data_IF_979408186386
#
_entry.id   IF_979408186386
#
_cell.length_a   1.000
_cell.length_b   1.000
_cell.length_c   1.000
_cell.angle_alpha   90.00
_cell.angle_beta   90.00
_cell.angle_gamma   90.00
#
_symmetry.space_group_name_H-M   'P 1'
#
loop_
_entity.id
_entity.type
_entity.pdbx_description
1 polymer ?
#
# COMPACT_ATOMS: atom_id res chain seq x y z
N UNK A 1 8.78 32.53 2.87
CA UNK A 1 9.46 31.63 3.78
C UNK A 1 10.30 31.07 2.94
N UNK A 2 11.46 30.35 4.01
CA UNK A 2 12.45 29.74 2.88
C UNK A 2 12.03 28.27 3.25
N UNK A 3 12.00 27.30 1.37
CA UNK A 3 11.58 26.38 1.78
C UNK A 3 12.64 25.44 2.80
N UNK A 4 11.91 24.41 3.22
CA UNK A 4 12.10 23.29 4.47
C UNK A 4 12.84 22.41 3.54
N UNK A 5 14.23 22.09 3.23
CA UNK A 5 14.55 20.66 2.12
C UNK A 5 14.68 19.30 3.35
N UNK A 6 13.69 18.20 2.39
CA UNK A 6 14.14 17.23 2.88
C UNK A 6 14.46 16.20 2.08
N UNK A 7 15.41 15.49 2.44
CA UNK A 7 16.14 13.93 2.00
C UNK A 7 14.88 13.02 2.46
N UNK A 8 14.04 12.30 1.51
CA UNK A 8 13.72 10.80 1.46
C UNK A 8 14.32 9.45 0.77
N UNK A 9 14.90 8.89 1.40
CA UNK A 9 15.35 7.73 1.70
C UNK A 9 14.63 6.12 1.15
N UNK A 10 14.51 5.87 -0.24
CA UNK A 10 13.52 4.93 -0.41
C UNK A 10 14.00 4.10 -1.79
N UNK A 11 14.62 2.38 -1.10
CA UNK A 11 15.32 1.83 -1.82
C UNK A 11 14.63 1.59 -3.84
N UNK A 12 13.25 1.73 -3.87
CA UNK A 12 13.06 1.48 -5.20
C UNK A 12 12.54 2.95 -5.82
N UNK A 13 13.21 3.25 -7.27
CA UNK A 13 13.01 4.90 -7.08
C UNK A 13 11.23 5.10 -7.43
N UNK A 14 10.81 5.73 -6.71
CA UNK A 14 9.60 6.03 -6.61
C UNK A 14 8.53 6.34 -8.15
N UNK A 15 9.22 7.35 -9.06
CA UNK A 15 8.88 7.69 -10.27
C UNK A 15 8.74 6.59 -11.19
N UNK A 16 9.96 5.45 -10.98
CA UNK A 16 9.84 3.86 -11.75
C UNK A 16 8.64 2.73 -11.47
N UNK A 17 8.63 2.83 -10.23
CA UNK A 17 8.18 2.05 -9.38
C UNK A 17 6.52 2.29 -8.35
N UNK A 18 5.45 1.91 -8.92
CA UNK A 18 4.38 1.78 -8.33
C UNK A 18 3.48 1.07 -7.29
N UNK A 19 3.92 1.19 -6.28
CA UNK A 19 3.71 0.52 -4.88
C UNK A 19 3.18 1.32 -4.09
N UNK A 20 2.60 0.80 -2.77
CA UNK A 20 1.67 2.13 -2.10
C UNK A 20 2.93 3.16 -1.08
N UNK A 21 4.02 2.96 -1.17
CA UNK A 21 5.34 3.76 -0.60
C UNK A 21 5.83 5.00 -2.20
N UNK A 22 6.19 4.28 -2.92
CA UNK A 22 6.07 4.86 -3.81
C UNK A 22 5.33 6.12 -4.38
N UNK A 23 4.05 5.38 -4.34
CA UNK A 23 2.84 6.44 -4.31
C UNK A 23 2.75 7.78 -3.12
N UNK A 24 2.94 7.02 -2.13
CA UNK A 24 3.07 8.15 -1.09
C UNK A 24 3.85 9.39 -1.31
N UNK A 25 5.59 8.51 -1.35
CA UNK A 25 6.54 9.58 -1.28
C UNK A 25 6.21 10.89 -2.65
N UNK A 26 6.06 10.67 -3.72
CA UNK A 26 5.61 11.09 -4.98
C UNK A 26 4.28 12.29 -4.69
N UNK A 27 3.10 11.31 -4.25
CA UNK A 27 1.71 12.19 -3.81
C UNK A 27 1.99 13.58 -3.13
N UNK A 28 2.97 13.02 -1.34
CA UNK A 28 3.24 13.94 -0.78
C UNK A 28 4.29 14.82 -1.41
N UNK A 29 5.65 14.56 -1.90
CA UNK A 29 6.14 15.45 -2.09
C UNK A 29 5.76 16.58 -3.36
N UNK A 30 4.96 16.04 -4.87
CA UNK A 30 4.17 16.71 -5.24
C UNK A 30 3.48 17.63 -4.71
N UNK A 31 2.32 17.66 -3.98
CA UNK A 31 1.48 18.77 -3.09
C UNK A 31 2.33 19.78 -2.11
N UNK A 32 3.65 19.28 -1.88
CA UNK A 32 4.18 20.10 -0.72
C UNK A 32 5.51 20.77 -1.41
N UNK A 33 5.40 20.78 -2.93
CA UNK A 33 6.28 21.43 -3.14
C UNK A 33 6.37 22.93 -3.29
N UNK A 34 5.92 23.39 -3.31
CA UNK A 34 6.36 25.10 -2.89
C UNK A 34 6.34 25.31 -1.19
N UNK A 35 6.22 24.47 -0.51
CA UNK A 35 6.56 24.46 1.22
C UNK A 35 7.93 24.01 1.73
N UNK A 36 8.11 22.46 0.76
CA UNK A 36 9.18 21.73 0.96
C UNK A 36 10.10 21.58 -0.21
N UNK A 37 11.22 21.76 -0.33
CA UNK A 37 12.18 21.38 -1.35
C UNK A 37 12.65 19.71 -1.04
N UNK A 38 12.14 19.01 -1.80
CA UNK A 38 12.02 17.32 -1.32
C UNK A 38 13.21 16.40 -2.66
N UNK A 39 14.18 15.87 -1.92
CA UNK A 39 15.11 15.29 -2.64
C UNK A 39 15.38 13.79 -2.00
N UNK A 40 14.85 12.96 -3.41
CA UNK A 40 14.74 11.35 -3.02
C UNK A 40 15.49 10.70 -3.11
N UNK A 41 16.51 9.82 -2.35
CA UNK A 41 17.62 9.03 -2.73
C UNK A 41 17.04 7.75 -2.58
N UNK A 42 17.62 7.34 -4.23
CA UNK A 42 17.05 6.04 -4.57
C UNK A 42 18.03 4.98 -5.34
N UNK A 43 17.79 4.16 -5.24
CA UNK A 43 18.74 2.57 -5.67
C UNK A 43 18.69 2.71 -7.47
N UNK A 44 19.72 2.33 -7.95
CA UNK A 44 20.10 2.50 -8.80
C UNK A 44 18.91 0.98 -10.17
N UNK A 45 17.87 0.93 -9.65
CA UNK A 45 17.05 0.16 -10.13
C UNK A 45 16.78 0.32 -11.32
N UNK A 46 15.69 -0.43 -11.91
CA UNK A 46 15.25 0.08 -13.21
C UNK A 46 15.91 1.01 -14.29
N UNK A 47 17.46 0.70 -14.32
CA UNK A 47 18.13 1.97 -15.31
C UNK A 47 18.42 2.95 -15.04
N UNK A 48 17.76 3.37 -13.54
CA UNK A 48 18.18 4.63 -13.07
C UNK A 48 19.44 4.75 -12.46
N UNK A 49 20.18 5.59 -13.36
CA UNK A 49 21.40 6.07 -13.46
C UNK A 49 21.89 7.80 -13.28
N UNK A 50 21.14 8.51 -12.83
CA UNK A 50 21.50 9.92 -13.77
C UNK A 50 20.68 10.58 -12.63
N UNK A 51 20.69 11.78 -12.09
CA UNK A 51 19.96 12.47 -11.24
C UNK A 51 18.82 12.83 -12.59
N UNK A 52 17.51 13.37 -11.82
CA UNK A 52 16.42 13.46 -12.93
C UNK A 52 15.39 14.68 -11.80
N UNK A 53 14.83 15.42 -12.20
CA UNK A 53 13.60 16.15 -11.34
C UNK A 53 12.08 15.93 -12.62
N UNK A 54 11.23 15.61 -11.74
CA UNK A 54 9.77 15.23 -12.21
C UNK A 54 8.62 16.43 -11.16
N UNK A 55 7.76 16.71 -11.83
CA UNK A 55 6.88 17.34 -10.93
C UNK A 55 7.83 18.01 -9.67
N UNK A 56 8.74 18.80 -9.97
CA UNK A 56 9.21 19.86 -8.99
C UNK A 56 9.57 18.76 -7.58
N UNK A 57 10.13 17.71 -8.03
CA UNK A 57 11.08 16.36 -6.84
C UNK A 57 11.73 16.07 -7.60
N UNK A 58 13.45 16.35 -6.71
CA UNK A 58 14.51 15.92 -7.28
C UNK A 58 14.74 14.10 -6.88
N UNK A 59 15.24 13.49 -8.08
CA UNK A 59 15.94 11.96 -7.76
C UNK A 59 17.29 11.86 -8.00
N UNK A 60 17.59 11.19 -6.67
CA UNK A 60 19.44 11.38 -6.83
C UNK A 60 19.60 9.40 -6.89
N UNK A 61 20.21 8.78 -7.58
CA UNK A 61 20.99 7.57 -7.27
C UNK A 61 21.83 7.52 -6.86
N UNK A 62 21.77 6.29 -5.80
CA UNK A 62 22.75 5.17 -4.88
C UNK A 62 22.43 4.15 -5.39
N UNK A 63 24.28 3.64 -5.14
CA UNK A 63 24.13 2.45 -5.92
C UNK A 63 23.56 1.12 -4.57
N UNK A 64 22.61 0.29 -6.01
CA UNK A 64 22.05 -0.80 -5.34
C UNK A 64 22.40 -1.59 -6.67
N UNK A 65 21.59 -3.13 -6.17
CA UNK A 65 21.40 -3.96 -7.32
C UNK A 65 19.71 -4.23 -7.98
N UNK A 66 19.23 -4.96 -8.65
CA UNK A 66 18.42 -5.09 -9.74
C UNK A 66 17.97 -6.03 -8.73
N UNK A 67 18.43 -7.15 -8.47
CA UNK A 67 17.95 -8.26 -8.32
C UNK A 67 17.56 -8.86 -7.73
N UNK A 68 18.03 -8.99 -6.84
CA UNK A 68 17.99 -9.67 -5.33
C UNK A 68 17.26 -9.18 -3.87
N UNK A 69 16.66 -9.00 -3.40
CA UNK A 69 15.37 -8.61 -2.21
C UNK A 69 16.37 -9.87 -1.11
N UNK A 70 17.23 -9.43 -0.40
CA UNK A 70 17.38 -8.04 0.29
C UNK A 70 18.89 -7.61 0.17
N UNK A 71 19.92 -8.37 -0.96
CA UNK A 71 21.12 -7.54 -1.36
C UNK A 71 20.40 -6.38 -1.72
N UNK A 72 20.14 -6.27 -2.34
CA UNK A 72 19.55 -4.40 -3.14
C UNK A 72 19.55 -3.74 -1.95
N UNK A 73 19.10 -3.35 -0.82
CA UNK A 73 18.42 -2.93 0.46
C UNK A 73 19.57 -2.34 0.91
N UNK A 74 20.38 -3.70 1.01
CA UNK A 74 21.92 -3.83 2.12
C UNK A 74 22.79 -2.74 1.25
N UNK A 75 22.62 -3.00 -0.49
CA UNK A 75 23.86 -2.19 -0.98
C UNK A 75 23.27 -0.59 -0.89
N UNK A 76 22.60 -0.73 -0.99
CA UNK A 76 21.30 0.94 -1.10
C UNK A 76 21.94 1.51 0.45
N UNK A 77 21.77 0.95 1.60
CA UNK A 77 21.99 1.85 2.88
C UNK A 77 23.68 1.53 2.87
N UNK A 78 24.34 1.08 2.49
CA UNK A 78 25.66 0.98 2.84
C UNK A 78 26.42 2.26 1.73
N UNK A 79 25.46 2.22 0.64
CA UNK A 79 25.55 3.33 -0.59
C UNK A 79 25.61 4.82 0.42
N UNK A 80 24.19 4.87 1.28
CA UNK A 80 24.04 6.03 1.61
C UNK A 80 24.61 6.30 2.93
N UNK A 81 25.19 5.70 3.63
CA UNK A 81 26.33 5.09 4.63
C UNK A 81 27.14 6.35 4.53
N UNK A 82 27.93 5.69 3.35
CA UNK A 82 29.24 6.37 2.35
C UNK A 82 28.80 7.97 2.02
N UNK A 83 27.71 8.51 2.13
CA UNK A 83 27.13 9.64 1.11
C UNK A 83 26.88 10.62 2.33
N UNK A 84 26.83 9.81 3.91
CA UNK A 84 26.63 11.10 4.81
C UNK A 84 26.89 12.46 4.58
N UNK A 85 27.92 12.75 4.51
CA UNK A 85 28.92 14.04 4.50
C UNK A 85 28.23 14.75 3.38
N UNK A 86 27.81 14.23 2.08
CA UNK A 86 27.63 15.01 1.03
C UNK A 86 26.12 15.62 1.08
N UNK A 87 24.97 14.21 1.80
CA UNK A 87 23.63 15.03 1.95
C UNK A 87 22.85 15.57 2.74
N UNK A 88 22.88 17.12 2.48
CA UNK A 88 22.63 17.96 3.81
C UNK A 88 20.79 18.17 3.46
N UNK A 89 20.10 18.35 4.51
CA UNK A 89 19.00 18.24 4.69
C UNK A 89 19.00 19.05 6.48
N UNK A 90 17.55 19.68 6.34
CA UNK A 90 16.78 20.64 7.09
C UNK A 90 16.03 19.00 8.05
N UNK A 91 15.53 18.04 7.31
CA UNK A 91 14.99 16.83 7.59
C UNK A 91 15.10 15.76 6.98
N UNK A 92 15.19 14.59 7.57
CA UNK A 92 15.79 13.71 6.60
C UNK A 92 14.30 12.17 6.96
N UNK A 93 14.11 11.73 5.92
CA UNK A 93 12.41 10.82 6.27
C UNK A 93 13.16 9.44 5.44
N UNK A 94 12.95 8.13 5.92
CA UNK A 94 13.48 7.04 5.82
C UNK A 94 12.14 5.97 5.69
N UNK A 95 11.73 5.57 4.87
CA UNK A 95 10.65 4.27 4.41
C UNK A 95 11.11 3.22 4.77
N UNK A 96 10.89 2.20 5.42
CA UNK A 96 10.35 1.09 5.82
C UNK A 96 11.60 0.56 6.05
N UNK A 97 13.04 -0.07 5.88
CA UNK A 97 14.55 0.18 6.10
C UNK A 97 15.51 0.71 5.67
N UNK A 98 14.79 1.09 4.37
CA UNK A 98 15.75 2.53 3.53
C UNK A 98 16.62 3.08 3.88
N UNK A 99 16.91 3.80 5.34
CA UNK A 99 17.57 4.87 5.42
C UNK A 99 18.32 4.00 6.74
N UNK A 100 18.15 3.13 6.95
CA UNK A 100 19.07 2.68 8.51
C UNK A 100 20.57 2.76 8.24
N UNK A 101 21.22 2.51 7.00
CA UNK A 101 22.50 2.64 7.16
C UNK A 101 22.91 4.37 7.19
N UNK A 102 22.41 5.13 6.51
CA UNK A 102 22.34 6.70 6.77
C UNK A 102 22.18 6.98 8.16
N UNK A 103 21.01 6.97 8.64
CA UNK A 103 20.63 6.90 10.66
C UNK A 103 21.60 6.36 11.46
N UNK A 104 22.28 5.30 11.06
CA UNK A 104 23.30 4.91 12.02
C UNK A 104 24.60 5.27 12.09
N UNK A 105 25.22 5.56 10.52
CA UNK A 105 26.39 6.67 10.44
C UNK A 105 26.16 8.26 10.84
N UNK A 106 25.10 8.40 10.31
CA UNK A 106 24.63 10.39 11.45
C UNK A 106 24.86 10.19 12.81
N UNK A 107 24.32 9.30 13.58
CA UNK A 107 24.29 8.87 14.88
C UNK A 107 25.76 9.00 15.38
N UNK A 108 26.34 7.62 14.99
CA UNK A 108 27.71 7.21 15.07
C UNK A 108 28.90 9.10 15.17
N UNK A 109 28.49 9.48 13.99
CA UNK A 109 29.22 11.27 13.99
C UNK A 109 28.70 12.01 14.63
N UNK A 110 27.61 11.83 15.43
CA UNK A 110 27.50 12.72 16.71
C UNK A 110 26.08 13.96 16.11
N UNK A 111 25.52 13.56 14.76
CA UNK A 111 24.97 14.85 14.18
C UNK A 111 23.13 14.14 14.46
N UNK A 112 23.32 15.65 14.97
CA UNK A 112 22.07 16.30 15.31
C UNK A 112 20.66 16.73 14.92
N UNK A 113 20.63 15.93 13.71
CA UNK A 113 19.73 16.06 12.31
C UNK A 113 18.32 15.57 12.59
N UNK A 114 17.25 15.79 12.35
CA UNK A 114 16.19 15.59 12.68
C UNK A 114 15.92 14.30 11.46
N UNK A 115 15.31 13.24 11.99
CA UNK A 115 15.32 11.69 11.42
C UNK A 115 13.98 11.25 11.65
N UNK A 116 13.13 10.96 10.29
CA UNK A 116 11.35 10.48 10.47
C UNK A 116 11.59 9.42 10.24
N UNK A 117 11.42 8.16 10.54
CA UNK A 117 11.14 6.96 10.11
C UNK A 117 9.74 6.58 10.09
N UNK A 118 9.30 6.38 8.53
CA UNK A 118 8.41 6.18 8.31
C UNK A 118 7.81 4.45 7.59
N UNK A 119 7.10 3.74 8.79
CA UNK A 119 6.90 2.47 8.27
C UNK A 119 5.42 2.42 8.25
N UNK A 120 5.40 1.49 6.95
CA UNK A 120 3.96 1.65 6.41
C UNK A 120 2.96 -0.15 6.56
N UNK A 121 3.61 -0.88 7.75
CA UNK A 121 3.70 -2.13 7.65
C UNK A 121 4.90 -2.55 8.82
N UNK A 122 3.58 -2.97 10.29
CA UNK A 122 5.51 -3.39 11.05
C UNK A 122 5.92 -4.78 10.68
N UNK A 123 7.05 -5.13 9.84
CA UNK A 123 7.57 -6.38 9.62
C UNK A 123 7.55 -7.10 10.87
N UNK A 124 7.88 -6.48 11.91
CA UNK A 124 7.74 -7.74 13.22
C UNK A 124 6.51 -8.40 13.13
N UNK A 125 5.54 -7.55 13.18
CA UNK A 125 3.66 -8.02 13.45
C UNK A 125 3.58 -9.07 11.97
N UNK A 126 4.30 -8.81 10.95
CA UNK A 126 4.00 -9.41 9.36
C UNK A 126 4.72 -10.72 9.37
N UNK A 127 6.17 -10.80 10.10
CA UNK A 127 6.61 -11.82 10.43
C UNK A 127 6.02 -13.13 11.45
N UNK A 128 5.39 -12.47 12.83
CA UNK A 128 4.70 -12.90 13.33
C UNK A 128 3.50 -14.12 12.97
N UNK A 129 2.49 -13.05 12.00
CA UNK A 129 1.55 -13.66 11.73
C UNK A 129 1.86 -14.77 10.29
N UNK A 130 3.07 -14.33 9.87
CA UNK A 130 3.83 -15.53 8.74
C UNK A 130 3.90 -17.17 9.50
N UNK A 131 4.49 -16.91 10.41
CA UNK A 131 4.30 -18.03 10.90
C UNK A 131 3.11 -19.38 11.55
N UNK A 132 2.21 -18.29 11.89
CA UNK A 132 0.83 -18.73 11.79
C UNK A 132 0.34 -19.28 10.83
N UNK A 133 0.65 -19.53 9.39
CA UNK A 133 0.30 -20.34 8.35
C UNK A 133 0.96 -21.84 8.26
N UNK A 134 0.35 -22.61 7.77
CA UNK A 134 0.15 -23.88 7.95
C UNK A 134 1.18 -24.56 7.23
N UNK A 135 2.07 -25.45 6.99
CA UNK A 135 3.07 -26.52 6.85
C UNK A 135 4.23 -25.55 6.00
N UNK A 136 4.93 -24.51 5.99
CA UNK A 136 6.22 -23.61 5.07
C UNK A 136 6.86 -24.48 4.21
N UNK A 137 6.79 -24.74 3.17
CA UNK A 137 8.15 -24.84 2.25
C UNK A 137 8.96 -24.45 2.73
N UNK A 138 10.52 -24.98 2.34
CA UNK A 138 11.81 -24.78 2.67
C UNK A 138 12.15 -23.47 2.17
N UNK A 139 11.39 -22.76 0.63
CA UNK A 139 11.98 -21.44 0.38
C UNK A 139 10.68 -20.59 1.50
N UNK A 140 9.86 -20.69 2.38
CA UNK A 140 9.04 -20.65 2.39
C UNK A 140 9.61 -19.90 4.54
N UNK A 141 10.60 -20.82 4.60
CA UNK A 141 10.97 -20.84 6.00
C UNK A 141 12.61 -19.63 5.86
N UNK A 142 12.84 -19.72 4.78
CA UNK A 142 14.18 -19.11 4.34
C UNK A 142 13.46 -17.18 3.83
N UNK A 143 12.42 -17.64 3.50
CA UNK A 143 11.89 -15.99 3.58
C UNK A 143 11.39 -15.39 4.92
N UNK A 144 11.28 -16.58 5.68
CA UNK A 144 10.82 -15.85 7.07
C UNK A 144 12.35 -15.52 8.13
N UNK A 145 13.21 -16.12 7.57
CA UNK A 145 14.57 -15.79 8.05
C UNK A 145 15.14 -14.41 7.57
N UNK A 146 14.55 -13.70 6.61
CA UNK A 146 15.34 -12.57 5.82
C UNK A 146 14.05 -11.47 6.29
N UNK A 147 12.75 -11.67 6.87
CA UNK A 147 12.19 -11.06 7.19
C UNK A 147 12.22 -10.91 8.73
N UNK A 148 12.63 -11.56 9.59
CA UNK A 148 12.71 -11.72 11.09
C UNK A 148 14.24 -11.01 10.80
N UNK A 149 15.40 -10.80 10.08
CA UNK A 149 16.09 -9.92 9.84
C UNK A 149 16.06 -8.48 9.53
N UNK A 150 15.05 -8.39 8.69
CA UNK A 150 14.64 -6.69 8.47
C UNK A 150 13.72 -6.25 9.34
N UNK A 151 12.62 -7.01 9.97
CA UNK A 151 12.27 -6.55 11.37
C UNK A 151 12.91 -5.85 12.15
N UNK A 152 14.18 -6.83 12.80
CA UNK A 152 15.20 -6.23 13.42
C UNK A 152 15.48 -4.98 12.83
N UNK A 153 16.11 -5.04 11.74
CA UNK A 153 16.74 -3.35 10.98
C UNK A 153 15.34 -2.57 11.56
N UNK A 154 14.40 -2.47 11.07
CA UNK A 154 13.38 -1.74 11.57
C UNK A 154 12.60 -1.14 13.12
N UNK A 155 13.19 -2.57 13.80
CA UNK A 155 13.06 -1.97 14.99
C UNK A 155 14.16 -1.07 15.90
N UNK A 156 15.69 -1.77 15.04
CA UNK A 156 16.58 -0.25 15.50
C UNK A 156 16.66 1.10 14.66
N UNK A 157 16.43 1.10 13.17
CA UNK A 157 15.96 2.00 12.92
C UNK A 157 14.70 3.08 13.44
N UNK A 158 13.64 2.46 14.15
CA UNK A 158 12.70 3.06 15.09
C UNK A 158 13.37 3.51 16.35
N UNK A 159 14.27 2.93 17.06
CA UNK A 159 14.06 3.56 17.98
C UNK A 159 15.21 4.69 17.99
N UNK A 160 16.12 5.10 16.90
CA UNK A 160 17.07 5.90 16.63
C UNK A 160 16.21 6.76 16.06
N UNK A 161 15.14 6.97 15.22
CA UNK A 161 15.00 8.01 15.20
C UNK A 161 14.36 9.27 15.98
N UNK A 162 14.35 10.18 15.48
CA UNK A 162 13.68 11.24 16.61
C UNK A 162 11.78 11.09 16.53
N UNK A 163 11.42 11.18 15.06
CA UNK A 163 9.90 11.13 15.09
C UNK A 163 9.66 9.28 14.29
N UNK A 164 8.63 9.10 14.82
CA UNK A 164 8.03 7.92 14.06
C UNK A 164 6.83 8.34 13.03
N UNK A 165 6.66 8.05 11.64
CA UNK A 165 5.22 8.49 11.09
C UNK A 165 4.44 6.96 10.21
N UNK A 166 3.39 6.30 11.32
CA UNK A 166 2.82 5.29 10.58
C UNK A 166 1.10 5.46 9.88
N UNK A 167 0.71 4.45 9.03
CA UNK A 167 -0.29 4.64 8.34
C UNK A 167 -1.95 4.16 8.92
N UNK A 168 -1.69 3.85 10.50
CA UNK A 168 -2.73 3.62 11.36
C UNK A 168 -2.25 3.04 12.37
N UNK A 169 -3.62 3.49 13.34
CA UNK A 169 -3.46 3.39 14.82
C UNK A 169 -2.91 2.15 14.82
N UNK A 170 -3.60 1.20 14.33
CA UNK A 170 -3.37 -0.34 14.06
C UNK A 170 -1.47 -0.74 13.92
N UNK A 171 -1.18 -0.10 12.96
CA UNK A 171 0.53 0.17 12.94
C UNK A 171 1.12 0.63 14.62
N UNK A 172 0.67 1.61 14.80
CA UNK A 172 0.83 2.81 15.62
C UNK A 172 1.29 1.58 17.04
N UNK A 173 -0.04 0.73 17.08
CA UNK A 173 0.07 -0.22 18.42
C UNK A 173 0.99 -1.55 18.30
N UNK A 174 0.99 -1.37 16.91
CA UNK A 174 1.84 -2.95 16.70
C UNK A 174 3.65 -2.60 17.17
N UNK A 175 4.03 -0.86 16.64
CA UNK A 175 5.10 -0.35 16.67
C UNK A 175 5.89 -0.56 18.52
N UNK A 176 4.54 0.35 19.22
CA UNK A 176 4.73 0.13 20.71
C UNK A 176 4.94 -1.51 21.22
N UNK A 177 4.01 -2.31 20.78
CA UNK A 177 4.34 -3.91 20.92
C UNK A 177 5.43 -4.65 21.08
N UNK A 178 5.81 -4.40 19.29
CA UNK A 178 6.98 -5.34 18.89
C UNK A 178 8.47 -4.63 18.71
N UNK A 179 8.51 -2.99 18.77
CA UNK A 179 9.77 -2.15 18.60
C UNK A 179 9.97 -1.54 19.96
N UNK A 180 9.11 -1.54 21.04
CA UNK A 180 9.23 -1.05 22.53
C UNK A 180 9.60 0.50 21.97
N UNK A 181 8.65 1.25 21.53
CA UNK A 181 9.36 2.71 20.96
C UNK A 181 8.14 3.60 21.92
N UNK A 182 8.45 4.43 22.02
CA UNK A 182 7.45 5.79 22.72
C UNK A 182 6.54 6.03 22.02
N UNK A 183 4.85 5.97 22.59
CA UNK A 183 3.56 6.26 21.47
C UNK A 183 4.07 7.79 21.14
N UNK A 184 4.05 8.69 22.11
CA UNK A 184 4.40 9.86 21.82
C UNK A 184 5.11 10.37 20.71
N UNK A 185 6.92 9.79 20.26
CA UNK A 185 7.23 9.80 19.07
C UNK A 185 6.76 9.59 18.05
N UNK A 186 5.08 9.17 18.14
CA UNK A 186 4.17 7.95 16.74
C UNK A 186 3.40 9.17 16.05
N UNK A 187 3.49 9.55 15.21
CA UNK A 187 2.67 10.61 14.25
C UNK A 187 1.68 9.25 13.33
N UNK A 188 0.29 9.09 13.89
CA UNK A 188 -0.23 8.28 12.51
C UNK A 188 -0.80 9.43 11.71
N UNK A 189 -0.09 9.09 10.48
CA UNK A 189 -0.67 9.60 9.18
C UNK A 189 -1.11 9.27 7.85
N UNK A 190 -2.61 8.38 7.71
CA UNK A 190 -3.20 7.42 6.73
C UNK A 190 -2.43 7.89 5.21
N UNK A 191 -2.37 6.82 4.83
CA UNK A 191 -2.44 7.49 3.15
C UNK A 191 -3.52 7.83 2.49
N UNK A 192 -3.61 9.05 1.46
CA UNK A 192 -4.70 8.91 0.81
C UNK A 192 -4.74 8.83 -0.71
N UNK A 193 -5.85 9.16 -1.03
CA UNK A 193 -5.99 8.90 -2.38
C UNK A 193 -6.83 10.16 -3.14
N UNK A 194 -6.12 9.89 -4.39
CA UNK A 194 -6.61 11.22 -5.46
C UNK A 194 -7.93 11.09 -6.02
N UNK A 195 -8.95 11.89 -5.31
CA UNK A 195 -10.25 11.95 -5.24
C UNK A 195 -10.67 12.71 -6.80
N UNK A 196 -10.26 13.72 -7.64
CA UNK A 196 -9.78 13.84 -8.60
C UNK A 196 -9.98 13.00 -9.93
N UNK A 197 -8.72 12.39 -9.53
CA UNK A 197 -8.33 11.25 -10.65
C UNK A 197 -9.31 10.28 -10.36
N UNK A 198 -9.55 9.36 -9.37
CA UNK A 198 -10.66 8.19 -8.77
C UNK A 198 -11.65 9.27 -8.19
N UNK A 199 -12.83 9.36 -9.63
CA UNK A 199 -14.30 9.07 -9.01
C UNK A 199 -15.23 9.26 -10.28
N UNK A 200 -16.33 8.64 -9.86
CA UNK A 200 -17.51 8.04 -10.50
C UNK A 200 -17.25 9.06 -11.81
N UNK A 201 -17.34 7.82 -13.08
CA UNK A 201 -17.33 8.23 -14.09
C UNK A 201 -18.15 7.44 -14.98
N UNK A 202 -19.07 7.77 -15.88
CA UNK A 202 -19.52 6.23 -17.00
C UNK A 202 -18.97 5.96 -17.80
N UNK A 203 -17.70 5.96 -18.02
CA UNK A 203 -16.52 5.77 -18.76
C UNK A 203 -16.39 4.20 -18.55
N UNK A 204 -17.21 3.07 -17.74
CA UNK A 204 -17.00 1.59 -18.22
C UNK A 204 -17.35 1.35 -18.92
N UNK A 205 -18.09 1.22 -20.20
CA UNK A 205 -19.03 0.77 -21.26
C UNK A 205 -17.53 -0.03 -22.16
N UNK A 206 -16.70 1.10 -22.52
CA UNK A 206 -15.72 0.82 -23.80
C UNK A 206 -14.82 -0.62 -23.07
N UNK A 207 -14.42 -0.78 -21.52
CA UNK A 207 -13.77 -1.35 -20.93
C UNK A 207 -14.32 -2.55 -20.98
N UNK A 208 -15.85 -2.34 -20.27
CA UNK A 208 -16.54 -3.60 -20.24
C UNK A 208 -16.65 -4.69 -21.56
N UNK A 209 -16.92 -4.10 -22.51
CA UNK A 209 -16.86 -4.31 -24.03
C UNK A 209 -15.80 -4.63 -24.49
N UNK A 210 -14.66 -3.79 -23.83
CA UNK A 210 -12.71 -5.04 -24.40
C UNK A 210 -13.06 -6.01 -23.72
N UNK A 211 -13.19 -6.60 -22.48
CA UNK A 211 -13.16 -8.08 -21.67
C UNK A 211 -13.90 -8.47 -21.90
N UNK A 212 -15.41 -8.18 -22.80
CA UNK A 212 -16.13 -9.16 -23.18
C UNK A 212 -17.25 -9.33 -21.34
N UNK A 213 -17.47 -8.30 -20.53
CA UNK A 213 -18.25 -8.47 -19.85
C UNK A 213 -19.82 -7.22 -19.69
N UNK A 214 -19.72 -6.95 -20.97
CA UNK A 214 -21.01 -6.45 -21.17
C UNK A 214 -22.46 -7.00 -20.36
N UNK A 215 -23.43 -5.97 -19.76
CA UNK A 215 -24.09 -6.14 -18.94
C UNK A 215 -24.11 -7.40 -17.70
N UNK A 216 -22.79 -7.62 -17.18
CA UNK A 216 -22.49 -8.24 -16.52
C UNK A 216 -22.17 -7.94 -14.86
N UNK A 217 -22.73 -8.54 -13.75
CA UNK A 217 -22.22 -7.85 -12.39
C UNK A 217 -20.48 -7.76 -12.71
N UNK A 218 -19.70 -7.54 -11.82
CA UNK A 218 -18.21 -6.99 -11.76
C UNK A 218 -17.91 -7.15 -10.13
N UNK A 219 -16.98 -8.25 -9.58
CA UNK A 219 -16.64 -8.41 -8.86
C UNK A 219 -15.29 -7.94 -9.02
N UNK A 220 -14.11 -6.73 -8.76
CA UNK A 220 -13.26 -6.02 -8.67
C UNK A 220 -12.26 -6.18 -7.86
N UNK A 221 -10.85 -6.73 -7.63
CA UNK A 221 -9.76 -6.88 -6.68
C UNK A 221 -8.58 -6.24 -7.45
N UNK A 222 -7.49 -5.65 -6.97
CA UNK A 222 -6.76 -4.75 -7.42
C UNK A 222 -5.73 -5.05 -6.39
N UNK A 223 -4.71 -5.22 -6.70
CA UNK A 223 -3.12 -5.60 -5.83
C UNK A 223 -2.83 -7.11 -5.67
N UNK A 224 -1.23 -6.78 -5.54
CA UNK A 224 -0.05 -8.27 -5.51
C UNK A 224 -0.79 -9.44 -5.62
N UNK A 225 -0.79 -10.45 -6.15
CA UNK A 225 -0.86 -11.47 -6.02
C UNK A 225 0.01 -12.48 -5.18
N UNK A 226 -0.01 -11.89 -3.83
CA UNK A 226 0.84 -12.51 -2.81
C UNK A 226 -0.17 -13.41 -1.42
N UNK A 227 -0.08 -14.32 -0.68
CA UNK A 227 -0.39 -14.96 0.42
C UNK A 227 -1.30 -13.61 0.95
N UNK A 228 -0.49 -13.00 1.71
CA UNK A 228 -0.91 -11.88 2.29
C UNK A 228 -2.37 -10.98 1.80
N UNK A 229 -2.57 -11.34 0.47
CA UNK A 229 -4.20 -10.76 0.16
C UNK A 229 -5.12 -11.33 0.06
N UNK A 230 -5.00 -12.96 0.58
CA UNK A 230 -5.87 -13.54 0.69
C UNK A 230 -6.89 -14.03 -0.24
N UNK A 231 -6.49 -14.06 -1.62
CA UNK A 231 -7.26 -14.63 -2.72
C UNK A 231 -7.89 -15.90 -3.05
N UNK A 232 -7.39 -16.75 -1.67
CA UNK A 232 -7.73 -18.01 -1.79
C UNK A 232 -9.14 -18.14 -1.52
N UNK A 233 -9.28 -17.13 -0.64
CA UNK A 233 -10.18 -17.15 0.05
C UNK A 233 -11.55 -16.11 -0.74
N UNK A 234 -10.75 -15.73 -1.51
CA UNK A 234 -11.99 -14.85 -3.15
C UNK A 234 -12.42 -16.02 -3.57
N UNK A 235 -11.51 -16.84 -4.32
CA UNK A 235 -11.82 -18.05 -4.91
C UNK A 235 -12.72 -18.92 -4.51
N UNK A 236 -12.51 -18.95 -2.70
CA UNK A 236 -13.64 -19.90 -2.44
C UNK A 236 -14.93 -19.25 -2.36
N UNK A 237 -15.30 -17.79 -1.83
CA UNK A 237 -16.10 -17.10 -1.67
C UNK A 237 -17.18 -17.24 -3.47
N UNK A 238 -16.57 -17.08 -4.27
CA UNK A 238 -16.64 -16.97 -5.89
C UNK A 238 -17.41 -18.18 -6.01
N UNK A 239 -16.77 -19.43 -5.84
CA UNK A 239 -17.72 -20.55 -6.63
C UNK A 239 -18.90 -20.49 -5.21
N UNK A 240 -19.49 -19.69 -4.51
CA UNK A 240 -20.78 -19.51 -3.65
C UNK A 240 -21.85 -18.79 -4.73
N UNK A 241 -21.12 -17.66 -5.07
CA UNK A 241 -21.25 -16.58 -5.68
C UNK A 241 -21.99 -16.72 -7.25
N UNK A 242 -21.21 -17.43 -7.48
CA UNK A 242 -21.29 -17.49 -9.19
C UNK A 242 -22.76 -19.09 -9.22
N UNK A 243 -22.67 -19.55 -8.26
CA UNK A 243 -23.58 -20.82 -8.32
C UNK A 243 -24.98 -19.95 -7.35
N UNK A 244 -24.92 -18.83 -7.13
CA UNK A 244 -25.75 -18.17 -7.08
C UNK A 244 -26.51 -17.30 -8.40
N UNK A 245 -25.74 -16.57 -9.47
CA UNK A 245 -25.51 -15.79 -10.18
C UNK A 245 -24.13 -15.97 -10.92
N UNK A 246 -24.67 -17.33 -11.90
CA UNK A 246 -23.48 -17.26 -12.91
C UNK A 246 -22.49 -16.33 -13.93
N UNK A 247 -23.58 -15.24 -13.91
CA UNK A 247 -23.41 -14.09 -14.90
C UNK A 247 -21.98 -13.16 -14.22
N UNK A 248 -21.99 -13.60 -12.80
CA UNK A 248 -20.96 -12.63 -11.98
C UNK A 248 -19.61 -12.94 -12.62
N UNK A 249 -18.92 -11.78 -13.23
CA UNK A 249 -17.57 -12.04 -13.22
C UNK A 249 -16.42 -11.52 -12.25
N UNK A 250 -15.37 -12.14 -11.59
CA UNK A 250 -14.59 -11.69 -10.86
C UNK A 250 -13.42 -10.92 -11.66
N UNK A 251 -13.07 -9.53 -12.10
CA UNK A 251 -12.08 -8.94 -12.07
C UNK A 251 -10.50 -8.86 -11.20
N UNK A 252 -9.19 -9.52 -11.72
CA UNK A 252 -8.50 -9.73 -10.99
C UNK A 252 -7.21 -8.32 -11.43
N UNK A 253 -6.78 -7.61 -11.00
CA UNK A 253 -6.08 -6.82 -11.65
C UNK A 253 -4.45 -6.64 -10.73
N UNK A 254 -3.27 -7.48 -11.30
CA UNK A 254 -2.44 -7.83 -10.53
C UNK A 254 -1.35 -8.29 -10.75
N UNK A 255 -0.59 -8.73 -10.43
CA UNK A 255 0.52 -9.73 -10.97
C UNK A 255 1.31 -10.08 -9.50
N UNK A 256 1.23 -11.56 -9.56
CA UNK A 256 2.00 -12.27 -8.27
C UNK A 256 2.28 -13.38 -8.60
N UNK A 257 3.42 -14.27 -7.55
CA UNK A 257 3.37 -15.57 -7.52
C UNK A 257 2.54 -16.45 -7.29
N UNK A 258 1.69 -16.13 -6.75
CA UNK A 258 -0.13 -17.37 -6.57
C UNK A 258 -0.73 -17.50 -7.90
N UNK A 259 -0.55 -16.27 -9.18
CA UNK A 259 -1.73 -16.35 -10.24
C UNK A 259 -1.41 -17.50 -11.26
N UNK A 260 -0.48 -18.61 -11.08
CA UNK A 260 -0.57 -20.05 -11.31
C UNK A 260 -1.67 -20.62 -10.72
N UNK A 261 -0.98 -20.86 -9.55
CA UNK A 261 -1.44 -21.38 -8.79
C UNK A 261 -3.27 -21.40 -8.53
N UNK A 262 -3.33 -19.73 -8.59
CA UNK A 262 -5.15 -19.72 -8.06
C UNK A 262 -5.83 -19.94 -9.82
N UNK A 263 -4.80 -19.65 -10.98
CA UNK A 263 -5.64 -20.17 -12.33
C UNK A 263 -6.02 -21.80 -11.87
N UNK A 264 -5.19 -22.37 -11.81
CA UNK A 264 -5.31 -24.02 -11.51
C UNK A 264 -6.38 -24.66 -10.59
N UNK A 265 -6.22 -23.58 -9.74
CA UNK A 265 -7.86 -24.01 -8.71
C UNK A 265 -9.00 -23.90 -9.16
N UNK A 266 -9.33 -22.73 -9.80
CA UNK A 266 -10.05 -21.74 -10.78
C UNK A 266 -10.74 -23.27 -11.74
N UNK A 267 -10.16 -23.76 -12.44
CA UNK A 267 -10.29 -24.64 -13.72
C UNK A 267 -10.58 -26.08 -12.75
N UNK A 268 -9.80 -26.28 -12.05
CA UNK A 268 -10.29 -27.10 -11.12
C UNK A 268 -11.76 -27.16 -10.14
N UNK A 269 -12.23 -26.07 -9.86
CA UNK A 269 -13.76 -25.55 -9.45
C UNK A 269 -14.80 -25.51 -10.73
N UNK A 270 -14.21 -25.33 -12.06
CA UNK A 270 -14.96 -25.23 -13.09
C UNK A 270 -15.78 -23.74 -12.88
N UNK A 271 -14.89 -22.43 -12.44
CA UNK A 271 -15.40 -21.50 -12.17
C UNK A 271 -14.36 -20.56 -12.89
N UNK A 272 -13.74 -21.05 -13.73
CA UNK A 272 -12.43 -20.35 -14.79
C UNK A 272 -12.86 -19.30 -15.48
N UNK A 273 -13.90 -19.37 -16.08
CA UNK A 273 -14.71 -18.32 -17.00
C UNK A 273 -15.34 -17.22 -16.68
N UNK A 274 -15.59 -17.50 -15.03
CA UNK A 274 -15.78 -16.31 -14.39
C UNK A 274 -14.78 -15.23 -13.75
N UNK A 275 -13.50 -15.54 -14.32
CA UNK A 275 -12.73 -14.88 -14.17
C UNK A 275 -11.71 -14.16 -15.13
N UNK A 276 -11.00 -12.79 -14.99
CA UNK A 276 -10.64 -11.85 -15.92
C UNK A 276 -9.42 -11.63 -15.15
N UNK A 277 -7.95 -12.66 -15.19
CA UNK A 277 -6.81 -12.06 -15.32
C UNK A 277 -6.15 -11.20 -15.60
N UNK A 278 -6.21 -9.28 -15.28
CA UNK A 278 -5.76 -8.51 -16.52
C UNK A 278 -3.92 -8.15 -16.47
N UNK A 279 -3.30 -8.88 -15.16
CA UNK A 279 -2.22 -8.62 -14.73
C UNK A 279 -1.95 -7.04 -14.59
N UNK A 280 -0.41 -6.63 -14.59
CA UNK A 280 -0.58 -5.31 -13.60
C UNK A 280 -0.76 -4.16 -15.05
N UNK A 281 -1.79 -3.37 -14.50
CA UNK A 281 -2.32 -2.43 -15.23
C UNK A 281 -1.61 -1.07 -15.22
N UNK A 282 -1.13 -0.35 -15.98
CA UNK A 282 -0.70 1.17 -15.94
C UNK A 282 -2.00 2.18 -15.13
N UNK A 283 -1.60 2.51 -13.92
CA UNK A 283 -2.26 3.88 -13.30
C UNK A 283 -3.47 4.52 -14.02
N UNK A 284 -3.06 4.92 -15.33
CA UNK A 284 -4.53 6.17 -15.68
C UNK A 284 -5.49 4.65 -16.38
N UNK A 285 -5.29 3.44 -16.04
CA UNK A 285 -6.35 2.83 -15.98
C UNK A 285 -7.65 2.52 -15.39
N UNK A 286 -6.30 2.23 -14.01
CA UNK A 286 -6.94 2.07 -13.14
C UNK A 286 -8.64 2.42 -12.62
N UNK A 287 -8.48 4.07 -12.43
CA UNK A 287 -9.62 5.01 -12.24
C UNK A 287 -11.26 3.76 -13.18
N UNK A 288 -10.69 3.78 -14.60
CA UNK A 288 -12.07 3.41 -15.00
C UNK A 288 -12.40 1.70 -14.94
N UNK A 289 -11.23 0.64 -13.88
CA UNK A 289 -11.38 -0.26 -13.96
C UNK A 289 -12.22 -0.52 -12.88
N UNK A 290 -12.04 0.23 -11.38
CA UNK A 290 -12.95 0.92 -10.39
C UNK A 290 -13.97 1.45 -10.64
N UNK A 291 -14.04 2.13 -11.89
CA UNK A 291 -15.62 2.58 -12.34
C UNK A 291 -16.26 1.20 -12.67
N UNK A 292 -15.84 0.21 -13.64
CA UNK A 292 -16.62 -1.18 -14.23
C UNK A 292 -17.23 -2.26 -13.16
N UNK A 293 -16.29 -1.80 -11.39
CA UNK A 293 -16.96 -2.47 -10.78
C UNK A 293 -18.41 -2.54 -10.07
N UNK A 294 -18.68 -3.30 -9.50
CA UNK A 294 -20.26 -3.43 -8.55
C UNK A 294 -20.05 -3.67 -7.25
N UNK A 295 -19.09 -4.08 -7.05
CA UNK A 295 -18.51 -4.42 -5.79
C UNK A 295 -16.86 -4.35 -5.88
N UNK A 296 -16.09 -3.96 -5.27
CA UNK A 296 -14.78 -3.82 -4.47
C UNK A 296 -14.31 -4.84 -3.26
N UNK A 297 -13.88 -5.47 -3.84
CA UNK A 297 -13.32 -7.14 -2.30
C UNK A 297 -11.16 -6.70 -2.29
N UNK A 298 -11.27 -6.13 -0.87
CA UNK A 298 -10.05 -6.60 -0.43
C UNK A 298 -10.05 -8.47 0.74
N UNK A 299 -10.08 -9.00 0.33
CA UNK A 299 -10.01 -10.17 1.25
C UNK A 299 -8.57 -10.16 1.76
N UNK A 300 -7.73 -9.63 2.58
CA UNK A 300 -6.16 -9.84 3.02
C UNK A 300 -6.51 -9.57 4.41
N UNK A 301 -5.47 -10.72 4.24
CA UNK A 301 -4.95 -11.55 5.70
C UNK A 301 -4.35 -10.64 6.79
N UNK A 302 -3.74 -9.43 5.68
CA UNK A 302 -2.52 -8.60 6.52
C UNK A 302 -2.46 -7.22 6.10
N UNK A 303 -2.91 -6.25 6.53
CA UNK A 303 -2.92 -4.93 5.90
C UNK A 303 -2.59 -3.92 7.03
N UNK A 304 -1.63 -2.69 6.30
CA UNK A 304 -1.25 -1.47 7.29
C UNK A 304 -2.63 -0.60 7.02
N UNK A 305 -3.38 -0.61 5.21
CA UNK A 305 -4.42 0.28 5.35
C UNK A 305 -5.20 -0.30 4.55
N UNK A 306 -4.36 -0.22 3.01
CA UNK A 306 -5.52 -0.73 2.47
C UNK A 306 -5.83 0.01 1.28
N UNK A 307 -4.51 1.08 0.39
CA UNK A 307 -4.98 2.25 -0.49
C UNK A 307 -6.21 1.35 -1.45
N UNK A 308 -6.21 0.37 -2.03
CA UNK A 308 -7.24 0.18 -3.04
C UNK A 308 -8.77 0.36 -2.45
N UNK A 309 -9.23 0.20 -1.21
CA UNK A 309 -10.09 0.28 -0.39
C UNK A 309 -10.50 1.76 -0.68
N UNK A 310 -9.41 2.78 -0.63
CA UNK A 310 -9.44 4.20 -0.44
C UNK A 310 -10.01 4.44 -2.12
N UNK A 311 -9.41 3.91 -3.20
CA UNK A 311 -9.76 4.48 -4.41
C UNK A 311 -11.08 3.49 -4.66
N UNK A 312 -11.33 2.46 -4.07
CA UNK A 312 -12.83 2.07 -5.18
C UNK A 312 -13.91 2.90 -4.02
N UNK A 313 -13.81 3.23 -2.76
CA UNK A 313 -14.42 4.18 -2.03
C UNK A 313 -14.73 5.52 -2.70
N UNK A 314 -13.57 6.29 -3.01
CA UNK A 314 -13.14 7.51 -4.31
C UNK A 314 -13.76 7.16 -4.97
N UNK A 315 -14.05 6.00 -6.20
CA UNK A 315 -15.22 5.80 -7.45
C UNK A 315 -16.42 5.48 -7.30
N UNK A 316 -17.19 5.68 -5.75
CA UNK A 316 -18.08 5.31 -5.32
C UNK A 316 -18.23 3.84 -5.35
N UNK A 317 -17.65 3.11 -5.20
CA UNK A 317 -18.11 1.68 -5.05
C UNK A 317 -18.02 1.42 -3.71
N UNK A 318 -18.94 0.38 -3.05
CA UNK A 318 -18.84 -0.19 -1.99
C UNK A 318 -17.43 -1.33 -1.54
N UNK A 319 -17.25 -1.34 -0.57
CA UNK A 319 -16.08 -2.57 -0.55
C UNK A 319 -16.18 -3.54 0.49
N UNK A 320 -15.58 -4.61 0.47
CA UNK A 320 -16.11 -6.08 1.11
C UNK A 320 -14.52 -6.53 1.57
N UNK A 321 -14.66 -6.79 2.63
CA UNK A 321 -13.10 -6.50 2.98
C UNK A 321 -12.91 -7.43 4.69
N UNK A 322 -11.98 -7.89 4.74
CA UNK A 322 -11.42 -8.72 6.12
C UNK A 322 -11.03 -7.56 7.07
N UNK A 323 -11.54 -7.66 8.37
CA UNK A 323 -11.51 -6.81 9.96
C UNK A 323 -10.02 -7.17 9.71
N UNK A 324 -8.72 -6.88 9.41
CA UNK A 324 -7.63 -7.04 9.72
C UNK A 324 -6.64 -5.63 9.86
N UNK A 325 -5.84 -5.56 10.49
CA UNK A 325 -4.48 -4.67 10.37
C UNK A 325 -5.65 -3.22 10.70
N UNK A 326 -5.35 -2.29 9.68
CA UNK A 326 -5.55 -1.16 9.77
C UNK A 326 -6.58 -0.89 8.92
N UNK A 327 -7.65 -2.28 8.25
CA UNK A 327 -8.29 -1.87 7.12
C UNK A 327 -9.69 -1.37 8.12
N UNK A 328 -9.85 -1.60 9.30
CA UNK A 328 -11.43 -0.85 9.93
C UNK A 328 -11.09 0.64 9.93
N UNK A 329 -9.95 0.86 10.17
CA UNK A 329 -9.39 2.80 9.95
C UNK A 329 -10.12 2.97 8.13
N UNK A 330 -10.70 2.30 7.28
CA UNK A 330 -10.16 2.75 6.04
C UNK A 330 -11.94 2.40 5.10
N UNK A 331 -12.51 1.88 6.48
CA UNK A 331 -14.11 1.10 5.78
C UNK A 331 -14.78 1.58 7.29
N UNK A 332 -16.13 2.06 6.79
CA UNK A 332 -17.09 1.95 8.41
C UNK A 332 -17.50 0.90 8.15
N UNK A 333 -17.67 -0.13 8.85
CA UNK A 333 -18.56 -1.12 8.59
C UNK A 333 -20.23 -0.83 8.67
N UNK A 334 -21.00 -1.46 7.76
CA UNK A 334 -22.36 -1.69 7.27
C UNK A 334 -22.35 -0.11 6.78
N UNK A 335 -21.78 0.58 6.25
CA UNK A 335 -22.00 2.06 5.76
C UNK A 335 -21.18 2.51 4.60
N UNK A 336 -20.01 2.39 4.65
CA UNK A 336 -19.04 2.38 3.01
C UNK A 336 -19.04 1.01 2.71
N UNK A 337 -19.18 -0.02 3.55
CA UNK A 337 -18.91 -1.78 2.78
C UNK A 337 -19.55 -2.46 4.24
N UNK A 338 -18.65 -3.77 3.87
CA UNK A 338 -19.22 -4.77 5.07
C UNK A 338 -17.41 -5.43 5.41
N UNK A 339 -17.18 -5.30 6.75
CA UNK A 339 -15.63 -5.71 7.33
C UNK A 339 -16.37 -7.27 7.90
N UNK A 340 -15.80 -8.29 8.13
CA UNK A 340 -15.91 -9.76 8.19
C UNK A 340 -14.48 -10.15 8.84
N UNK A 341 -14.60 -11.13 9.95
CA UNK A 341 -12.97 -12.01 10.00
C UNK A 341 -12.90 -12.84 8.90
N UNK A 342 -11.41 -13.01 8.60
CA UNK A 342 -11.45 -14.06 7.62
C UNK A 342 -12.14 -15.59 7.51
N UNK A 343 -12.66 -15.24 6.44
CA UNK A 343 -14.20 -16.12 6.44
C UNK A 343 -14.27 -16.67 5.00
N UNK A 344 -14.47 -17.36 4.49
CA UNK A 344 -14.61 -17.60 2.56
C UNK A 344 -16.41 -17.49 2.46
N UNK A 345 -16.95 -17.68 3.39
CA UNK A 345 -18.64 -17.98 3.69
C UNK A 345 -18.93 -16.56 3.71
N UNK A 346 -18.65 -16.14 4.80
CA UNK A 346 -19.08 -14.51 5.25
C UNK A 346 -17.97 -13.58 4.24
N UNK A 347 -17.19 -13.43 3.16
CA UNK A 347 -17.36 -13.10 1.90
C UNK A 347 -18.07 -13.07 0.98
N UNK A 348 -18.37 -14.44 0.85
CA UNK A 348 -19.91 -14.75 -0.34
C UNK A 348 -21.31 -13.92 0.15
N UNK A 349 -21.53 -13.87 1.13
CA UNK A 349 -22.55 -13.86 1.83
C UNK A 349 -22.75 -12.09 1.62
N UNK A 350 -21.64 -11.35 2.15
CA UNK A 350 -21.43 -10.16 1.82
C UNK A 350 -21.40 -9.83 0.11
N UNK A 351 -20.56 -10.07 -0.45
CA UNK A 351 -20.99 -9.80 -1.69
C UNK A 351 -22.13 -10.16 -2.58
N UNK A 352 -22.87 -11.02 -2.14
CA UNK A 352 -23.78 -11.17 -2.68
C UNK A 352 -24.93 -10.42 -2.26
N UNK A 353 -25.22 -9.94 -1.15
CA UNK A 353 -26.02 -9.08 -0.45
C UNK A 353 -25.55 -7.68 -1.09
N UNK A 354 -24.17 -7.30 -1.70
CA UNK A 354 -24.25 -6.11 -2.59
C UNK A 354 -24.59 -6.33 -3.89
N UNK A 355 -24.55 -7.44 -4.51
CA UNK A 355 -24.77 -7.84 -5.93
C UNK A 355 -26.52 -8.13 -6.08
N UNK A 356 -26.71 -8.48 -4.79
CA UNK A 356 -28.61 -8.41 -5.14
C UNK A 356 -29.02 -7.09 -5.02
N UNK A 357 -28.69 -6.10 -4.56
CA UNK A 357 -29.36 -4.69 -4.45
C UNK A 357 -28.15 -3.71 -5.03
N UNK A 358 -29.01 -2.96 -6.15
CA UNK A 358 -28.16 -2.04 -6.62
C UNK A 358 -28.44 -0.59 -6.23
N UNK A 359 -30.20 -0.17 -5.38
CA UNK A 359 -29.83 0.34 -4.19
C UNK A 359 -28.98 0.53 -3.11
N UNK A 360 -28.33 -0.47 -2.26
CA UNK A 360 -27.17 -1.03 -1.42
C UNK A 360 -26.15 -0.50 -1.90
N UNK A 361 -25.81 -0.97 -2.90
CA UNK A 361 -24.61 -0.53 -3.93
C UNK A 361 -24.55 1.08 -3.65
N UNK A 362 -25.05 1.87 -4.31
CA UNK A 362 -25.17 3.02 -4.66
C UNK A 362 -25.34 4.25 -3.24
N UNK A 363 -26.26 3.77 -2.39
CA UNK A 363 -26.05 4.46 -0.80
C UNK A 363 -24.73 3.84 -0.33
N UNK A 364 -24.07 2.77 -0.15
CA UNK A 364 -22.89 2.69 0.66
C UNK A 364 -21.61 3.42 -0.35
N UNK A 365 -21.71 2.77 -1.70
CA UNK A 365 -20.52 3.48 -2.11
C UNK A 365 -20.57 5.30 -2.55
N UNK A 366 -21.75 5.80 -2.26
CA UNK A 366 -21.54 7.68 -2.01
C UNK A 366 -21.16 7.68 -0.63
N UNK A 367 -21.65 7.28 0.29
CA UNK A 367 -21.08 7.07 1.23
C UNK A 367 -19.77 7.12 1.53
N UNK A 368 -19.73 6.10 1.31
CA UNK A 368 -17.58 6.01 1.13
C UNK A 368 -17.20 6.41 0.20
N UNK A 369 -17.56 7.58 -1.05
CA UNK A 369 -17.10 8.74 -1.51
C UNK A 369 -16.72 9.83 -0.72
N UNK A 370 -17.75 9.98 0.14
CA UNK A 370 -17.28 11.29 1.10
C UNK A 370 -16.72 11.16 2.26
N UNK A 371 -17.19 9.52 2.48
CA UNK A 371 -16.08 9.43 4.02
C UNK A 371 -14.39 9.46 3.32
N UNK A 372 -13.84 9.16 2.11
CA UNK A 372 -13.11 9.12 2.04
C UNK A 372 -12.11 10.78 1.34
N UNK A 373 -13.00 11.12 0.80
CA UNK A 373 -12.73 12.80 0.35
C UNK A 373 -12.97 13.57 1.35
N UNK A 374 -13.16 13.22 2.40
CA UNK A 374 -13.03 14.44 3.98
C UNK A 374 -12.01 13.61 4.32
N UNK A 375 -11.52 12.03 4.80
CA UNK A 375 -10.61 12.20 5.95
C UNK A 375 -9.37 11.89 4.92
N UNK A 376 -9.45 11.15 3.81
CA UNK A 376 -7.92 10.58 3.34
C UNK A 376 -7.82 11.05 1.73
N UNK A 377 -8.19 12.06 1.39
CA UNK A 377 -7.21 12.79 0.34
C UNK A 377 -5.90 13.01 0.34
N UNK A 378 -5.19 12.48 -0.64
CA UNK A 378 -3.62 13.39 -0.49
C UNK A 378 -3.35 14.43 -0.36
N UNK A 379 -4.36 15.48 -0.41
CA UNK A 379 -3.71 16.63 0.07
C UNK A 379 -4.05 16.65 1.67
N UNK A 380 -4.85 15.87 2.18
CA UNK A 380 -5.01 16.15 3.74
C UNK A 380 -3.69 15.45 4.60
N UNK A 381 -3.36 14.39 3.82
CA UNK A 381 -2.14 13.15 3.85
C UNK A 381 -0.81 14.12 4.07
N UNK A 382 -0.97 15.08 2.43
CA UNK A 382 0.29 16.15 2.51
C UNK A 382 0.48 16.90 3.84
N UNK A 383 -0.73 17.74 3.78
CA UNK A 383 -0.98 18.59 5.22
C UNK A 383 -0.43 17.90 6.34
N UNK A 384 -0.81 16.85 6.93
CA UNK A 384 -0.59 15.97 7.78
C UNK A 384 1.06 15.72 8.08
N UNK A 385 1.60 15.81 6.88
CA UNK A 385 2.86 15.38 6.74
C UNK A 385 3.92 16.70 6.82
N UNK A 386 3.65 17.44 6.54
CA UNK A 386 3.95 19.06 6.45
C UNK A 386 4.22 19.45 7.64
N UNK A 387 3.01 19.36 8.86
CA UNK A 387 3.13 19.43 10.27
C UNK A 387 4.19 18.52 10.83
N UNK A 388 4.36 17.30 10.56
CA UNK A 388 5.36 16.12 10.98
C UNK A 388 7.00 17.10 10.79
N UNK A 389 7.00 16.98 9.27
CA UNK A 389 8.39 17.93 9.01
C UNK A 389 8.93 19.29 9.50
N UNK A 390 7.88 19.72 10.08
CA UNK A 390 8.17 21.33 10.27
C UNK A 390 7.96 21.13 12.29
N UNK A 391 7.26 19.85 12.90
CA UNK A 391 7.80 19.67 13.85
C UNK A 391 9.28 19.07 14.19
N UNK A 392 9.59 18.09 13.46
CA UNK A 392 10.96 17.20 13.37
C UNK A 392 11.99 19.01 12.77
N UNK A 393 12.04 19.68 12.26
CA UNK A 393 12.83 20.82 11.84
C UNK A 393 12.48 22.02 13.12
N UNK A 394 11.64 21.68 14.29
CA UNK A 394 12.18 22.80 15.12
C UNK A 394 12.66 21.75 16.50
N UNK A 395 12.27 20.91 16.27
CA UNK A 395 13.29 19.99 17.76
C UNK A 395 14.66 20.08 17.34
#
# INVERSE_FOLDING_TARGET
MKKLNLAVFNTQPPHLYFGGVERRIMETAKRLHNEVATTVYSGTKAGFKKPTSIDGVNFVPCFSTDTVFPLDNWLFNRSLAGAVDSIKADVYEAHTVSGYGFLNTLRKHGVKKPFIQTVHGVLADEYVQALHGRALSLRAKLANIFMWRLAKIEEAAAKKADLLVTVSKYSSEKMVQFYDVEKAKIRVVPNGVDIQRFKPSGRCEAIKHKIRIDNKLCVLFVGRLIPRKGLPFLIEAAKQVVKENSQTMFIIVGDGPLKNSLRATLEKMNIASNFIFLGDMHESVLPSLYNCADVFVLPSIQEGQGIALLEAQATAKPVVAFDVGGVREAVLDKETGFLMKPDSRLLAEAVMKLLASRSLREKMGSKGREFVSTSFSWDICAQRMLRVYREAAAS
#
